data_IF_626153464503
#
_entry.id   IF_626153464503
#
_cell.length_a   1.000
_cell.length_b   1.000
_cell.length_c   1.000
_cell.angle_alpha   90.00
_cell.angle_beta   90.00
_cell.angle_gamma   90.00
#
_symmetry.space_group_name_H-M   'P 1'
#
loop_
_entity.id
_entity.type
_entity.pdbx_description
1 polymer ?
#
# COMPACT_ATOMS: atom_id res chain seq x y z
N UNK A 1 5.35 -9.49 -4.32
CA UNK A 1 5.05 -7.68 -4.74
C UNK A 1 3.42 -7.20 -4.39
N UNK A 2 3.22 -6.82 -3.70
CA UNK A 2 2.04 -6.25 -3.73
C UNK A 2 1.63 -4.91 -4.52
N UNK A 3 0.66 -4.57 -4.87
CA UNK A 3 -0.05 -3.66 -5.36
C UNK A 3 -1.51 -3.35 -4.83
N UNK A 4 -1.83 -1.76 -5.15
CA UNK A 4 -2.97 -1.15 -4.76
C UNK A 4 -3.51 -0.11 -5.92
N UNK A 5 -4.10 0.25 -6.41
CA UNK A 5 -4.99 1.42 -6.73
C UNK A 5 -5.89 2.10 -6.27
N UNK A 6 -5.48 3.98 -6.17
CA UNK A 6 -6.56 4.61 -5.79
C UNK A 6 -6.94 5.23 -6.53
N UNK A 7 -7.77 5.47 -6.28
CA UNK A 7 -9.06 6.35 -7.43
C UNK A 7 -9.05 7.82 -6.87
N UNK A 8 -8.76 8.56 -7.45
CA UNK A 8 -9.49 10.03 -7.02
C UNK A 8 -8.65 11.10 -7.74
N UNK A 9 -8.38 12.10 -7.54
CA UNK A 9 -7.80 13.42 -7.48
C UNK A 9 -6.37 13.58 -6.60
N UNK A 10 -5.40 12.71 -7.05
CA UNK A 10 -4.69 12.27 -6.34
C UNK A 10 -3.25 12.23 -7.26
N UNK A 11 -2.45 12.54 -7.24
CA UNK A 11 -0.97 12.66 -7.20
C UNK A 11 -0.12 11.89 -6.96
N UNK A 12 1.00 11.11 -7.72
CA UNK A 12 2.16 10.47 -6.96
C UNK A 12 2.86 11.08 -6.63
N UNK A 13 3.37 12.54 -7.09
CA UNK A 13 3.78 13.59 -5.72
C UNK A 13 3.16 13.31 -4.08
N UNK A 14 2.23 13.32 -4.31
CA UNK A 14 1.21 13.45 -2.84
C UNK A 14 1.69 12.72 -1.93
N UNK A 15 1.87 11.28 -2.12
CA UNK A 15 1.64 10.19 -1.62
C UNK A 15 3.51 10.13 -1.53
N UNK A 16 4.44 10.52 -2.60
CA UNK A 16 5.68 10.42 -2.21
C UNK A 16 6.62 11.67 -0.85
N UNK A 17 5.50 12.42 -0.71
CA UNK A 17 5.45 13.69 -0.04
C UNK A 17 5.34 13.21 1.69
N UNK A 18 3.99 12.69 1.21
CA UNK A 18 3.59 11.78 2.86
C UNK A 18 4.26 10.95 3.41
N UNK A 19 4.80 9.48 2.05
CA UNK A 19 6.30 8.84 3.06
C UNK A 19 7.57 9.60 3.30
N UNK A 20 7.98 10.78 2.44
CA UNK A 20 9.37 10.96 3.21
C UNK A 20 8.89 11.88 4.64
N UNK A 21 7.52 12.26 4.89
CA UNK A 21 7.62 12.65 6.25
C UNK A 21 7.37 11.71 7.22
N UNK A 22 7.12 10.67 6.49
CA UNK A 22 6.74 9.47 7.46
C UNK A 22 7.99 9.03 8.35
N UNK A 23 9.10 8.91 6.92
CA UNK A 23 9.70 8.04 7.18
C UNK A 23 11.29 8.60 7.09
N UNK A 24 11.40 10.04 6.84
CA UNK A 24 12.52 10.18 7.06
C UNK A 24 13.11 10.95 8.41
N UNK A 25 12.84 10.39 9.56
CA UNK A 25 13.11 10.59 10.72
C UNK A 25 13.59 8.86 11.38
N UNK A 26 14.50 9.85 12.49
CA UNK A 26 15.02 8.32 13.68
C UNK A 26 15.59 7.65 12.35
N UNK A 27 15.76 6.03 12.72
CA UNK A 27 16.70 5.26 12.44
C UNK A 27 16.81 4.99 11.18
N UNK A 28 14.83 5.62 10.24
CA UNK A 28 14.62 5.52 9.16
C UNK A 28 15.17 6.47 8.16
N UNK A 29 15.96 6.55 6.57
CA UNK A 29 15.21 7.21 5.78
C UNK A 29 14.81 6.93 4.56
N UNK A 30 13.88 7.54 3.73
CA UNK A 30 13.16 7.92 2.53
C UNK A 30 13.71 8.67 1.81
N UNK A 31 13.97 8.04 0.53
CA UNK A 31 14.59 9.28 -0.73
C UNK A 31 13.37 8.57 -2.26
N UNK A 32 13.47 9.98 -2.72
CA UNK A 32 12.73 10.12 -4.05
C UNK A 32 13.04 9.72 -5.07
N UNK A 33 12.74 9.63 -5.93
CA UNK A 33 13.13 9.30 -7.58
C UNK A 33 12.47 9.34 -8.69
N UNK A 34 12.07 9.99 -9.70
CA UNK A 34 11.41 10.36 -10.59
C UNK A 34 10.54 11.79 -11.28
N UNK A 35 9.38 11.61 -11.78
CA UNK A 35 8.78 12.32 -12.48
C UNK A 35 7.11 12.39 -12.36
N UNK A 36 6.09 13.97 -12.88
CA UNK A 36 5.15 14.03 -11.97
C UNK A 36 4.12 12.79 -12.19
N UNK A 37 4.22 12.28 -13.20
CA UNK A 37 3.97 11.28 -13.57
C UNK A 37 4.14 9.59 -12.87
N UNK A 38 5.43 9.50 -12.60
CA UNK A 38 5.87 8.27 -11.64
C UNK A 38 6.96 8.35 -10.65
N UNK A 39 6.71 8.22 -9.92
CA UNK A 39 7.67 8.70 -8.33
C UNK A 39 7.86 7.11 -7.86
N UNK A 40 9.10 7.25 -7.62
CA UNK A 40 9.39 5.87 -6.44
C UNK A 40 10.52 6.45 -5.57
N UNK A 41 9.60 5.91 -4.22
CA UNK A 41 10.05 5.83 -2.83
C UNK A 41 10.79 4.92 -2.51
N UNK A 42 12.37 4.92 -1.76
CA UNK A 42 13.06 3.96 -1.40
C UNK A 42 13.24 4.43 0.11
N UNK A 43 12.64 3.29 0.66
CA UNK A 43 12.86 3.29 2.03
C UNK A 43 14.09 2.52 2.63
N UNK A 44 15.15 3.17 3.73
CA UNK A 44 15.88 2.27 4.18
C UNK A 44 16.21 2.70 5.62
N UNK A 45 17.07 1.89 6.48
CA UNK A 45 17.89 2.46 7.63
C UNK A 45 19.54 2.73 7.46
N UNK A 46 19.40 3.48 8.20
CA UNK A 46 20.53 4.64 8.16
C UNK A 46 21.95 3.26 8.14
N UNK A 47 22.91 3.83 7.62
CA UNK A 47 24.15 3.41 7.14
C UNK A 47 24.84 3.16 9.02
N UNK A 48 24.63 3.72 9.71
CA UNK A 48 25.57 3.97 11.24
C UNK A 48 24.18 3.48 12.41
N UNK A 49 23.48 2.60 11.95
CA UNK A 49 22.54 1.49 12.61
C UNK A 49 23.46 0.18 13.08
N UNK A 50 23.59 -0.08 14.43
CA UNK A 50 24.64 -0.91 14.86
C UNK A 50 24.52 -2.09 14.98
N UNK A 51 23.05 -2.46 13.79
CA UNK A 51 22.78 -4.30 14.11
C UNK A 51 21.41 -3.81 12.73
N UNK A 52 21.62 -5.09 11.98
CA UNK A 52 20.00 -4.71 11.19
C UNK A 52 20.45 -4.78 9.57
N UNK A 53 20.13 -6.04 8.61
CA UNK A 53 20.06 -6.03 7.62
C UNK A 53 19.68 -4.50 6.57
N UNK A 54 20.28 -4.60 5.40
CA UNK A 54 19.99 -3.06 4.82
C UNK A 54 18.21 -3.90 4.04
N UNK A 55 17.56 -3.47 4.91
CA UNK A 55 16.33 -3.34 4.22
C UNK A 55 16.17 -2.08 3.26
N UNK A 56 15.59 -2.62 1.85
CA UNK A 56 15.15 -1.44 1.37
C UNK A 56 13.82 -2.01 0.59
N UNK A 57 12.74 -1.34 1.34
CA UNK A 57 11.64 -1.41 0.61
C UNK A 57 11.87 0.12 -0.68
N UNK A 58 11.27 -0.69 -1.59
CA UNK A 58 10.58 0.32 -3.03
C UNK A 58 9.16 0.32 -2.82
N UNK A 59 8.63 1.40 -3.18
CA UNK A 59 7.12 1.87 -3.49
C UNK A 59 7.46 2.61 -4.48
N UNK A 60 6.78 1.81 -6.14
CA UNK A 60 7.11 2.57 -7.14
C UNK A 60 4.92 3.57 -7.06
N UNK A 61 4.81 4.30 -7.45
CA UNK A 61 3.84 5.14 -7.40
C UNK A 61 3.94 5.42 -8.70
N UNK A 62 2.52 5.23 -9.93
CA UNK A 62 2.56 5.69 -10.72
C UNK A 62 0.67 6.21 -10.98
N UNK A 63 0.60 6.87 -12.14
CA UNK A 63 -0.27 8.00 -12.29
C UNK A 63 -1.38 6.87 -13.27
N UNK A 64 -2.28 7.06 -12.92
CA UNK A 64 -3.46 5.87 -13.94
C UNK A 64 -4.14 7.16 -15.01
N UNK A 65 -4.10 7.45 -16.01
CA UNK A 65 -5.01 8.59 -16.47
C UNK A 65 -6.29 8.51 -16.41
N UNK A 66 -6.89 9.60 -15.30
CA UNK A 66 -7.94 10.12 -15.43
C UNK A 66 -8.86 9.56 -14.71
N UNK A 67 -8.14 8.76 -13.80
CA UNK A 67 -8.91 7.44 -12.63
C UNK A 67 -7.85 7.74 -11.30
N UNK A 68 -6.75 7.80 -11.48
CA UNK A 68 -5.98 8.05 -10.45
C UNK A 68 -4.54 7.53 -10.08
N UNK A 69 -3.92 6.81 -9.17
CA UNK A 69 -2.38 6.10 -9.21
C UNK A 69 -2.38 4.68 -8.82
N UNK A 70 -1.51 4.10 -9.62
CA UNK A 70 -0.96 2.33 -8.54
C UNK A 70 -0.28 2.75 -7.98
N UNK A 71 0.14 1.86 -6.78
CA UNK A 71 1.24 2.24 -5.71
C UNK A 71 1.52 0.45 -5.58
N UNK A 72 2.48 0.42 -5.89
CA UNK A 72 3.59 -0.86 -5.89
C UNK A 72 4.37 -0.93 -4.92
N UNK A 73 4.36 -1.63 -3.86
CA UNK A 73 5.57 -2.27 -3.25
C UNK A 73 6.65 -3.85 -3.34
N UNK A 74 7.75 -3.21 -3.97
CA UNK A 74 8.72 -4.24 -3.73
C UNK A 74 10.19 -4.13 -3.06
N UNK A 75 10.75 -5.23 -2.87
CA UNK A 75 11.84 -5.48 -1.84
C UNK A 75 13.11 -5.15 -2.86
N UNK A 76 13.62 -4.08 -2.89
CA UNK A 76 15.41 -4.19 -3.48
C UNK A 76 16.17 -4.45 -2.41
N UNK A 77 17.45 -5.40 -2.76
CA UNK A 77 18.17 -5.43 -2.33
C UNK A 77 19.45 -4.49 -2.83
N UNK A 78 20.02 -3.45 -2.16
CA UNK A 78 21.41 -2.47 -2.38
C UNK A 78 21.87 -3.16 -2.74
N UNK A 79 22.85 -2.91 -3.91
CA UNK A 79 24.07 -3.85 -3.64
C UNK A 79 25.68 -3.74 -3.02
N UNK A 80 24.84 -3.52 -1.48
CA UNK A 80 25.94 -4.15 -0.50
C UNK A 80 25.41 -5.30 0.11
N UNK A 81 24.27 -5.82 0.06
CA UNK A 81 24.31 -6.65 0.75
C UNK A 81 24.84 -8.46 0.19
N UNK A 82 25.83 -8.62 -1.57
CA UNK A 82 26.37 -9.23 -1.32
C UNK A 82 27.88 -8.78 -0.66
N UNK A 83 28.47 -7.70 -0.68
CA UNK A 83 29.75 -7.31 -0.20
C UNK A 83 29.81 -7.54 1.60
N UNK A 84 28.93 -7.83 1.84
CA UNK A 84 28.72 -7.74 3.67
C UNK A 84 28.73 -9.47 3.53
N UNK A 85 28.38 -10.32 2.67
CA UNK A 85 27.76 -11.65 2.65
C UNK A 85 29.61 -11.95 2.12
N UNK A 86 30.15 -11.62 1.19
CA UNK A 86 30.90 -12.25 1.15
C UNK A 86 32.41 -11.99 2.19
N UNK A 87 32.28 -10.65 2.79
CA UNK A 87 33.61 -10.45 3.89
C UNK A 87 33.29 -11.55 5.04
N UNK A 88 31.68 -11.82 5.41
CA UNK A 88 31.25 -12.32 6.42
C UNK A 88 31.69 -14.00 6.14
N UNK A 89 31.63 -14.54 5.11
CA UNK A 89 31.86 -16.17 4.42
C UNK A 89 33.57 -16.45 4.84
N UNK A 90 34.59 -15.20 3.95
CA UNK A 90 35.57 -15.15 4.35
C UNK A 90 36.08 -15.11 5.95
N UNK A 91 35.21 -14.38 6.27
CA UNK A 91 35.56 -14.30 8.07
C UNK A 91 35.42 -15.40 8.84
N UNK A 92 33.91 -16.18 8.97
CA UNK A 92 34.03 -17.14 9.20
C UNK A 92 34.59 -18.53 8.82
N UNK A 93 35.31 -18.49 7.80
CA UNK A 93 36.56 -19.32 7.47
C UNK A 93 37.68 -19.58 8.59
N UNK A 94 38.05 -18.08 8.92
CA UNK A 94 38.70 -18.03 10.28
C UNK A 94 38.29 -18.14 11.10
N UNK A 95 37.07 -17.75 11.94
CA UNK A 95 36.91 -18.24 13.37
C UNK A 95 35.42 -18.10 13.19
N UNK A 96 35.06 -19.79 13.55
CA UNK A 96 33.52 -20.19 13.41
C UNK A 96 32.74 -19.57 14.71
N UNK A 97 33.26 -19.08 15.70
CA UNK A 97 32.77 -18.92 17.01
C UNK A 97 32.70 -17.09 16.42
N UNK A 98 32.81 -16.30 15.59
CA UNK A 98 32.18 -15.08 15.12
C UNK A 98 30.70 -15.25 14.89
N UNK A 99 30.05 -16.27 14.40
CA UNK A 99 29.03 -16.41 13.97
C UNK A 99 27.82 -16.63 14.81
N UNK A 100 28.53 -16.91 15.95
CA UNK A 100 27.23 -17.31 17.43
C UNK A 100 26.80 -16.01 18.06
N UNK A 101 26.94 -14.56 17.36
CA UNK A 101 26.15 -13.29 17.82
C UNK A 101 25.26 -13.40 16.55
N UNK A 102 24.79 -13.90 15.84
CA UNK A 102 24.09 -13.79 14.51
C UNK A 102 22.65 -14.77 14.90
N UNK A 103 22.64 -15.56 15.59
CA UNK A 103 21.10 -16.46 15.88
C UNK A 103 20.08 -14.93 16.00
N UNK A 104 20.19 -13.76 15.93
CA UNK A 104 18.84 -12.84 16.01
C UNK A 104 18.08 -13.00 14.01
N UNK A 105 18.73 -13.69 13.43
CA UNK A 105 18.20 -14.17 11.99
C UNK A 105 16.55 -14.60 12.08
N UNK A 106 16.28 -14.17 13.15
CA UNK A 106 14.20 -14.68 13.35
C UNK A 106 13.88 -13.34 13.56
N UNK A 107 14.27 -12.43 13.73
CA UNK A 107 13.89 -11.20 14.35
C UNK A 107 13.71 -10.04 12.38
N UNK A 108 14.30 -10.24 11.63
CA UNK A 108 14.42 -9.24 10.35
C UNK A 108 13.32 -9.77 9.50
N UNK A 109 11.94 -10.85 9.56
CA UNK A 109 11.20 -10.75 9.18
C UNK A 109 9.79 -10.05 9.52
N UNK A 110 9.84 -10.10 10.83
CA UNK A 110 8.96 -9.54 11.84
C UNK A 110 8.67 -8.15 11.45
N UNK A 111 9.73 -7.21 11.67
CA UNK A 111 10.10 -6.04 11.61
C UNK A 111 9.72 -5.82 9.89
N UNK A 112 9.87 -6.28 8.70
CA UNK A 112 10.04 -6.33 7.39
C UNK A 112 8.14 -6.52 7.45
N UNK A 113 7.29 -6.64 7.95
CA UNK A 113 6.17 -7.28 8.24
C UNK A 113 5.18 -5.56 8.51
N UNK A 114 6.19 -5.47 9.50
CA UNK A 114 5.04 -4.48 10.57
C UNK A 114 5.83 -2.66 9.49
N UNK A 115 6.87 -2.87 8.85
CA UNK A 115 7.10 -1.71 8.05
C UNK A 115 6.12 -1.61 6.86
N UNK A 116 5.69 -2.51 6.31
CA UNK A 116 4.67 -2.47 5.06
C UNK A 116 3.43 -2.87 5.31
N UNK A 117 2.90 -2.83 6.48
CA UNK A 117 1.82 -2.31 7.04
C UNK A 117 1.54 -0.62 7.07
N UNK A 118 3.14 -0.08 8.39
CA UNK A 118 3.10 1.38 8.29
C UNK A 118 2.60 1.63 6.78
N UNK A 119 3.56 1.60 5.97
CA UNK A 119 3.91 2.33 5.14
C UNK A 119 2.44 2.30 3.83
N UNK A 120 1.37 1.42 4.22
CA UNK A 120 0.08 0.83 3.51
C UNK A 120 -0.82 2.07 4.36
N UNK A 121 -0.55 1.98 5.49
CA UNK A 121 -1.09 3.18 6.62
C UNK A 121 -0.87 4.35 6.24
N UNK A 122 0.21 4.82 5.61
CA UNK A 122 0.44 5.74 5.82
C UNK A 122 -0.13 6.51 4.01
N UNK A 123 0.29 5.55 2.99
CA UNK A 123 -0.44 5.62 1.70
C UNK A 123 -1.76 5.93 2.11
N UNK A 124 -2.32 4.72 2.60
CA UNK A 124 -4.43 5.32 3.01
C UNK A 124 -4.42 6.74 3.40
N UNK A 125 -3.58 6.70 4.36
CA UNK A 125 -3.75 8.38 5.21
C UNK A 125 -3.85 9.50 4.35
N UNK A 126 -2.58 9.36 3.49
CA UNK A 126 -2.26 10.12 2.47
C UNK A 126 -3.41 10.54 1.07
N UNK A 127 -3.82 9.68 0.99
CA UNK A 127 -5.01 9.21 -0.53
C UNK A 127 -6.35 9.79 0.16
N UNK A 128 -6.93 9.55 1.74
CA UNK A 128 -7.64 10.24 2.23
C UNK A 128 -7.19 11.68 2.17
N UNK A 129 -6.48 12.23 2.87
CA UNK A 129 -5.84 13.14 2.82
C UNK A 129 -6.42 14.29 1.01
N UNK A 130 -6.17 13.46 0.34
CA UNK A 130 -6.15 14.09 -1.39
C UNK A 130 -8.07 13.71 -1.77
N UNK A 131 -8.57 13.45 -0.94
CA UNK A 131 -10.32 12.58 -1.56
C UNK A 131 -9.85 11.01 -2.29
N UNK A 132 -8.71 10.55 -2.16
CA UNK A 132 -8.99 9.31 -2.91
C UNK A 132 -9.17 8.09 -2.48
N UNK A 133 -9.81 7.45 -2.48
CA UNK A 133 -10.03 6.01 -2.20
C UNK A 133 -9.22 4.84 -2.87
N UNK A 134 -8.54 3.99 -1.66
CA UNK A 134 -8.20 2.53 -2.32
C UNK A 134 -8.72 1.30 -2.83
N UNK A 135 -10.02 1.45 -3.27
CA UNK A 135 -10.97 0.67 -4.36
C UNK A 135 -12.43 1.50 -4.33
N UNK A 136 -12.67 1.74 -6.08
CA UNK A 136 -13.64 1.40 -6.80
C UNK A 136 -13.07 0.09 -7.61
N UNK A 137 -12.86 -1.25 -6.59
CA UNK A 137 -12.93 -2.40 -7.53
C UNK A 137 -13.88 -2.71 -8.51
N UNK A 138 -13.66 -3.60 -9.91
CA UNK A 138 -14.47 -3.64 -10.42
C UNK A 138 -15.54 -4.42 -10.05
N UNK A 139 -15.90 -5.20 -8.76
CA UNK A 139 -16.83 -5.31 -8.07
C UNK A 139 -17.86 -4.46 -7.70
N UNK A 140 -17.60 -2.78 -7.54
CA UNK A 140 -17.81 -1.55 -7.29
C UNK A 140 -18.27 -1.18 -8.69
N UNK A 141 -18.01 -1.20 -10.10
CA UNK A 141 -18.66 -1.11 -11.00
C UNK A 141 -20.36 -1.94 -11.75
N UNK A 142 -20.42 -2.95 -10.93
CA UNK A 142 -21.53 -3.87 -11.07
C UNK A 142 -21.98 -4.31 -9.72
N UNK A 143 -23.84 -4.01 -9.81
CA UNK A 143 -24.47 -4.19 -8.31
C UNK A 143 -25.51 -5.26 -9.55
N UNK A 144 -25.56 -6.23 -7.95
CA UNK A 144 -26.73 -7.19 -8.97
C UNK A 144 -27.86 -6.84 -8.21
N UNK A 145 -29.02 -7.07 -8.76
CA UNK A 145 -30.37 -6.99 -9.14
C UNK A 145 -31.17 -8.20 -7.89
N UNK A 146 -31.67 -7.01 -6.71
CA UNK A 146 -31.97 -8.08 -5.87
C UNK A 146 -33.17 -8.79 -6.41
N UNK A 147 -34.04 -8.67 -7.39
CA UNK A 147 -35.30 -9.23 -8.19
C UNK A 147 -34.65 -10.30 -9.16
N UNK A 148 -34.05 -9.96 -9.73
CA UNK A 148 -33.64 -11.04 -10.88
C UNK A 148 -31.90 -11.70 -11.23
N UNK A 149 -31.52 -11.03 -10.42
CA UNK A 149 -29.77 -11.42 -10.41
C UNK A 149 -29.05 -10.89 -10.97
N UNK A 150 -29.55 -9.89 -12.36
CA UNK A 150 -28.59 -9.20 -13.25
C UNK A 150 -27.40 -8.85 -12.91
N UNK A 151 -26.52 -8.47 -13.07
CA UNK A 151 -25.26 -7.43 -13.15
C UNK A 151 -25.56 -6.07 -13.73
N UNK A 152 -25.62 -5.24 -13.01
CA UNK A 152 -26.27 -4.00 -13.92
C UNK A 152 -24.92 -2.66 -13.37
N UNK A 153 -24.76 -1.83 -14.11
CA UNK A 153 -24.18 -0.85 -13.84
C UNK A 153 -24.31 0.27 -12.58
N UNK A 154 -23.36 0.58 -11.81
CA UNK A 154 -23.36 1.56 -9.92
C UNK A 154 -23.64 2.52 -11.69
N UNK A 155 -24.45 2.98 -10.55
CA UNK A 155 -25.22 4.26 -11.52
C UNK A 155 -26.46 4.05 -11.86
N UNK A 156 -26.70 3.03 -13.10
CA UNK A 156 -28.06 2.88 -13.35
C UNK A 156 -29.52 2.95 -12.11
N UNK A 157 -30.61 3.34 -12.82
CA UNK A 157 -31.50 4.07 -11.43
C UNK A 157 -32.30 2.30 -11.82
N UNK A 158 -32.49 1.55 -12.88
CA UNK A 158 -33.26 0.73 -13.35
C UNK A 158 -32.39 -0.71 -13.73
N UNK A 159 -32.74 -2.10 -13.43
CA UNK A 159 -32.56 -2.96 -14.13
C UNK A 159 -32.34 -3.26 -15.35
N UNK A 160 -31.42 -3.39 -16.23
CA UNK A 160 -31.39 -3.42 -17.53
C UNK A 160 -31.96 -4.83 -18.41
N UNK A 161 -32.24 -5.37 -17.64
CA UNK A 161 -32.94 -6.90 -17.44
C UNK A 161 -34.91 -6.97 -17.18
N UNK A 162 -34.99 -6.42 -15.82
CA UNK A 162 -35.72 -6.74 -15.50
C UNK A 162 -36.80 -5.58 -15.20
N UNK A 163 -35.97 -4.24 -15.60
CA UNK A 163 -37.03 -2.76 -15.24
C UNK A 163 -36.50 -2.42 -13.80
N UNK A 164 -36.60 -3.62 -12.86
CA UNK A 164 -36.85 -3.30 -11.23
C UNK A 164 -35.54 -2.10 -10.73
N UNK A 165 -35.94 -1.34 -9.96
CA UNK A 165 -35.44 -0.01 -9.44
C UNK A 165 -34.37 -0.67 -8.79
N UNK A 166 -32.89 0.32 -8.89
CA UNK A 166 -31.46 -0.31 -8.37
C UNK A 166 -31.29 0.28 -7.12
N UNK A 167 -31.99 0.92 -6.47
CA UNK A 167 -31.58 1.98 -5.61
C UNK A 167 -30.79 1.35 -4.29
N UNK A 168 -31.76 0.27 -3.82
CA UNK A 168 -31.58 -0.38 -2.57
C UNK A 168 -29.85 -1.19 -2.71
N UNK A 169 -29.96 -1.58 -3.97
CA UNK A 169 -28.43 -2.08 -4.71
C UNK A 169 -27.24 -1.69 -4.71
N UNK A 170 -27.20 -0.56 -5.01
CA UNK A 170 -26.26 1.01 -5.22
C UNK A 170 -25.19 0.80 -3.55
N UNK A 171 -23.99 0.96 -3.75
CA UNK A 171 -23.14 0.95 -3.20
C UNK A 171 -23.09 2.06 -1.84
N UNK A 172 -23.25 2.23 -0.87
CA UNK A 172 -22.41 3.92 -0.04
C UNK A 172 -21.69 4.04 -0.21
N UNK A 173 -21.40 5.39 0.51
CA UNK A 173 -20.19 5.96 0.89
C UNK A 173 -19.69 5.91 2.48
N UNK A 174 -18.44 5.53 2.71
CA UNK A 174 -18.09 5.42 4.21
C UNK A 174 -17.57 7.02 4.90
N UNK A 175 -18.68 7.58 5.84
CA UNK A 175 -18.98 9.06 6.09
C UNK A 175 -17.50 9.54 6.51
N UNK A 176 -17.43 8.53 7.24
CA UNK A 176 -15.74 8.73 8.02
C UNK A 176 -14.67 8.91 6.97
N UNK A 177 -14.39 7.92 5.82
CA UNK A 177 -13.16 8.06 5.41
C UNK A 177 -13.43 8.25 3.74
N UNK A 178 -14.88 8.62 2.93
CA UNK A 178 -14.54 8.15 1.82
C UNK A 178 -14.73 6.91 1.02
N UNK A 179 -14.37 5.73 1.78
CA UNK A 179 -14.17 4.44 1.03
C UNK A 179 -15.49 4.06 0.58
N UNK A 180 -15.46 3.34 -0.68
CA UNK A 180 -17.02 3.18 -0.96
C UNK A 180 -17.19 1.41 -0.70
N UNK A 181 -18.43 1.12 0.30
CA UNK A 181 -19.08 0.44 0.56
C UNK A 181 -20.05 -0.40 0.16
N UNK A 182 -19.76 -1.97 0.33
CA UNK A 182 -21.05 -2.66 -0.03
C UNK A 182 -22.20 -2.42 1.05
N UNK A 183 -23.72 -2.28 -0.43
CA UNK A 183 -24.41 -2.68 0.88
C UNK A 183 -24.64 -3.63 1.51
N UNK A 184 -25.36 -3.48 3.07
CA UNK A 184 -25.11 -4.48 4.64
C UNK A 184 -23.91 -4.42 5.09
N UNK A 185 -23.18 -3.41 4.90
CA UNK A 185 -21.70 -3.65 5.42
C UNK A 185 -21.89 -2.72 7.02
N UNK A 186 -21.60 -3.93 7.62
CA UNK A 186 -21.59 -2.89 9.87
C UNK A 186 -20.47 -2.18 9.66
N UNK A 187 -19.19 -2.57 9.57
CA UNK A 187 -17.81 -1.54 9.36
C UNK A 187 -17.42 -1.67 8.09
N UNK A 188 -16.56 -0.36 7.77
CA UNK A 188 -15.70 0.16 7.08
C UNK A 188 -14.63 -0.53 7.02
N UNK A 189 -14.32 -1.48 5.77
CA UNK A 189 -13.32 -2.27 5.86
C UNK A 189 -11.89 -1.37 5.68
N UNK A 190 -12.08 -0.55 5.37
CA UNK A 190 -10.65 0.56 5.51
C UNK A 190 -10.61 1.38 6.59
N UNK A 191 -11.19 1.53 7.11
CA UNK A 191 -11.15 2.79 8.67
C UNK A 191 -11.72 1.77 9.80
N UNK A 192 -12.33 0.63 9.67
CA UNK A 192 -12.61 -0.16 10.82
C UNK A 192 -13.86 0.92 11.61
N UNK A 193 -14.31 1.65 11.23
CA UNK A 193 -15.54 2.28 11.74
C UNK A 193 -16.74 1.96 11.32
N UNK A 194 -17.92 1.73 12.51
CA UNK A 194 -19.26 1.91 11.85
C UNK A 194 -19.73 2.54 10.61
N UNK A 195 -20.58 1.89 10.14
CA UNK A 195 -21.34 2.81 9.29
C UNK A 195 -22.64 3.41 9.15
N UNK A 196 -22.93 3.08 10.80
CA UNK A 196 -24.28 3.79 11.08
C UNK A 196 -24.11 4.53 12.25
#
# INVERSE_FOLDING_TARGET
MERKIFHGKIAPVDIAQALLAEFNQGNMRAQTLGHSDRMVVQLGTRPDAMSGGQTALTITIQSIEDEGIMVELGQQAWLGVAASLGVSALAAIKNPFSLLGRLDDIAQDIENLQIKEKVWAAISQAARAAGASAELSENLKRTTCEYCHTANRVGDPSCTACGAPLGTAQPKTCPHCGYVVKQGARACPNCNRPLF
#
